data_IF_361444598836
#
_entry.id   IF_361444598836
#
_cell.length_a   1.000
_cell.length_b   1.000
_cell.length_c   1.000
_cell.angle_alpha   90.00
_cell.angle_beta   90.00
_cell.angle_gamma   90.00
#
_symmetry.space_group_name_H-M   'P 1'
#
loop_
_entity.id
_entity.type
_entity.pdbx_description
1 polymer ?
#
# COMPACT_ATOMS: atom_id res chain seq x y z
N UNK A 1 -7.24 3.79 -54.44
CA UNK A 1 -6.56 4.02 -53.18
C UNK A 1 -7.31 4.37 -52.36
N UNK A 2 -8.69 4.28 -52.01
CA UNK A 2 -9.84 4.47 -50.82
C UNK A 2 -9.59 2.83 -50.06
N UNK A 3 -9.64 1.93 -51.04
CA UNK A 3 -9.09 0.33 -50.25
C UNK A 3 -8.24 0.13 -49.71
N UNK A 4 -6.59 0.65 -50.16
CA UNK A 4 -5.83 0.68 -49.70
C UNK A 4 -5.66 1.00 -48.02
N UNK A 5 -6.01 3.03 -48.23
CA UNK A 5 -5.90 3.55 -47.16
C UNK A 5 -7.10 3.08 -46.34
N UNK A 6 -8.01 2.22 -46.19
CA UNK A 6 -9.06 1.67 -45.53
C UNK A 6 -7.97 0.19 -44.58
N UNK A 7 -7.90 -0.46 -45.62
CA UNK A 7 -6.70 -1.72 -45.20
C UNK A 7 -5.74 -1.42 -44.00
N UNK A 8 -4.54 -0.26 -44.15
CA UNK A 8 -4.11 0.73 -43.47
C UNK A 8 -4.72 0.88 -42.35
N UNK A 9 -5.75 1.54 -42.40
CA UNK A 9 -6.26 2.18 -41.11
C UNK A 9 -6.88 1.25 -40.23
N UNK A 10 -7.28 0.19 -40.85
CA UNK A 10 -7.40 -1.02 -39.94
C UNK A 10 -6.55 -1.61 -39.19
N UNK A 11 -5.37 -2.17 -39.94
CA UNK A 11 -4.07 -2.49 -39.21
C UNK A 11 -3.42 -1.65 -38.48
N UNK A 12 -3.67 -0.47 -38.43
CA UNK A 12 -3.42 0.79 -37.46
C UNK A 12 -4.15 0.70 -36.26
N UNK A 13 -5.01 0.90 -36.31
CA UNK A 13 -6.81 0.31 -35.23
C UNK A 13 -5.99 -1.10 -34.63
N UNK A 14 -5.73 -2.15 -35.05
CA UNK A 14 -5.50 -3.33 -34.51
C UNK A 14 -4.41 -3.25 -33.62
N UNK A 15 -3.14 -2.64 -33.80
CA UNK A 15 -2.22 -2.31 -32.86
C UNK A 15 -2.32 -1.88 -31.74
N UNK A 16 -3.43 -0.69 -31.84
CA UNK A 16 -4.24 0.01 -30.26
C UNK A 16 -4.90 -0.77 -29.78
N UNK A 17 -5.83 -1.72 -30.28
CA UNK A 17 -6.60 -2.70 -29.51
C UNK A 17 -5.92 -3.74 -28.91
N UNK A 18 -4.80 -4.46 -29.63
CA UNK A 18 -3.66 -4.97 -28.75
C UNK A 18 -2.94 -4.72 -28.08
N UNK A 19 -2.62 -3.14 -27.75
CA UNK A 19 -2.06 -2.56 -26.64
C UNK A 19 -3.02 -2.53 -25.47
N UNK A 20 -4.40 -2.18 -25.85
CA UNK A 20 -5.03 -1.85 -25.23
C UNK A 20 -5.43 -3.25 -24.35
N UNK A 21 -5.32 -4.24 -25.04
CA UNK A 21 -5.23 -5.57 -24.22
C UNK A 21 -4.33 -6.16 -23.02
N UNK A 22 -3.68 -5.76 -24.05
CA UNK A 22 -2.19 -6.20 -23.44
C UNK A 22 -1.92 -5.48 -22.58
N UNK A 23 -1.94 -4.21 -22.44
CA UNK A 23 -1.36 -3.18 -20.97
C UNK A 23 -2.60 -2.87 -20.28
N UNK A 24 -4.00 -3.35 -19.89
CA UNK A 24 -4.55 -4.07 -19.17
C UNK A 24 -4.16 -5.03 -18.41
N UNK A 25 -3.26 -5.92 -18.45
CA UNK A 25 -2.80 -6.93 -18.01
C UNK A 25 -1.62 -6.74 -17.42
N UNK A 26 -0.93 -5.42 -17.44
CA UNK A 26 0.66 -5.31 -17.21
C UNK A 26 0.76 -4.68 -15.87
N UNK A 27 1.75 -5.80 -15.05
CA UNK A 27 1.68 -5.59 -13.63
C UNK A 27 2.81 -4.51 -13.01
N UNK A 28 3.61 -3.88 -13.87
CA UNK A 28 4.94 -3.13 -14.41
C UNK A 28 5.19 -2.11 -15.05
N UNK A 29 5.74 -1.12 -14.71
CA UNK A 29 6.37 0.30 -15.26
C UNK A 29 7.01 -0.23 -16.52
N UNK A 30 7.85 -1.51 -16.38
CA UNK A 30 8.46 -1.45 -17.78
C UNK A 30 7.48 -2.27 -18.63
N UNK A 31 6.88 -3.17 -17.79
CA UNK A 31 6.45 -3.85 -18.99
C UNK A 31 5.58 -2.53 -19.65
N UNK A 32 4.80 -1.85 -19.68
CA UNK A 32 3.99 -0.56 -20.34
C UNK A 32 4.65 -0.22 -20.95
N UNK A 33 6.29 0.35 -20.48
CA UNK A 33 7.02 1.08 -21.74
C UNK A 33 7.31 0.20 -22.72
N UNK A 34 7.38 -1.32 -22.34
CA UNK A 34 8.34 -1.75 -23.60
C UNK A 34 6.69 -2.19 -24.66
N UNK A 35 5.45 -2.48 -23.97
CA UNK A 35 4.30 -2.21 -24.89
C UNK A 35 3.97 -1.03 -25.91
N UNK A 36 3.78 0.16 -25.41
CA UNK A 36 4.46 1.81 -26.24
C UNK A 36 5.03 1.45 -26.96
N UNK A 37 6.66 0.50 -26.65
CA UNK A 37 7.16 0.90 -27.48
C UNK A 37 7.17 -0.48 -28.86
N UNK A 38 6.72 -1.07 -28.75
CA UNK A 38 6.33 -1.95 -29.42
C UNK A 38 4.78 -1.75 -30.15
N UNK A 39 4.42 -0.87 -29.75
CA UNK A 39 2.75 -0.62 -30.73
C UNK A 39 3.57 0.62 -32.23
N UNK A 40 4.75 1.43 -31.17
CA UNK A 40 5.30 2.57 -32.32
C UNK A 40 6.24 1.91 -32.96
N UNK A 41 6.68 1.26 -32.69
CA UNK A 41 7.37 -0.41 -33.75
C UNK A 41 6.92 -1.09 -34.91
N UNK A 42 5.28 -1.36 -34.35
CA UNK A 42 4.07 -1.78 -35.30
C UNK A 42 3.72 -0.54 -36.33
N UNK A 43 3.87 0.66 -36.36
CA UNK A 43 3.73 1.12 -37.03
C UNK A 43 5.01 2.01 -37.88
N UNK A 44 6.07 1.38 -37.33
CA UNK A 44 6.92 1.79 -38.22
C UNK A 44 7.86 2.55 -37.53
N UNK A 45 7.32 3.74 -36.24
CA UNK A 45 8.03 4.61 -35.16
C UNK A 45 9.52 4.19 -34.65
N UNK A 46 10.34 4.99 -34.77
CA UNK A 46 11.32 5.17 -33.83
C UNK A 46 11.16 6.01 -32.87
N UNK A 47 11.89 6.35 -31.36
CA UNK A 47 11.92 6.99 -30.48
C UNK A 47 11.86 6.19 -28.92
N UNK A 48 11.38 7.16 -28.14
CA UNK A 48 11.82 7.13 -26.57
C UNK A 48 10.22 6.74 -25.84
N UNK A 49 10.48 6.15 -24.84
CA UNK A 49 9.19 6.41 -23.93
C UNK A 49 9.76 6.71 -22.60
N UNK A 50 9.23 7.58 -21.43
CA UNK A 50 9.15 7.61 -20.26
C UNK A 50 7.80 7.36 -19.97
N UNK A 51 8.00 6.36 -18.60
CA UNK A 51 7.07 6.19 -17.91
C UNK A 51 7.24 6.40 -16.53
N UNK A 52 6.45 7.51 -15.62
CA UNK A 52 6.88 8.11 -14.46
C UNK A 52 5.48 7.40 -13.19
N UNK A 53 6.51 6.37 -11.80
CA UNK A 53 5.25 5.75 -10.88
C UNK A 53 5.53 6.87 -10.09
N UNK A 54 4.99 6.80 -8.66
CA UNK A 54 5.32 6.97 -7.46
C UNK A 54 6.56 6.97 -7.11
N UNK A 55 7.47 5.71 -7.19
CA UNK A 55 8.06 5.17 -7.13
C UNK A 55 9.39 4.86 -7.76
N UNK A 56 9.07 4.75 -8.89
CA UNK A 56 9.80 4.28 -10.34
C UNK A 56 10.14 4.73 -11.75
N UNK A 57 10.85 5.23 -12.25
CA UNK A 57 11.26 6.03 -13.41
C UNK A 57 11.74 4.77 -14.65
N UNK A 58 11.09 4.48 -15.57
CA UNK A 58 11.54 4.01 -16.80
C UNK A 58 11.84 4.65 -18.00
N UNK A 59 12.61 4.38 -18.41
CA UNK A 59 13.07 5.24 -19.66
C UNK A 59 14.02 4.15 -20.61
N UNK A 60 12.74 3.99 -21.52
CA UNK A 60 13.49 2.87 -22.62
C UNK A 60 13.33 3.49 -24.41
N UNK A 61 14.33 2.99 -24.84
CA UNK A 61 14.10 3.24 -26.65
C UNK A 61 13.91 1.60 -26.91
N UNK A 62 13.84 2.04 -28.46
CA UNK A 62 13.68 0.39 -29.64
C UNK A 62 14.91 -0.49 -29.03
N UNK A 63 15.94 0.43 -28.96
CA UNK A 63 17.47 -0.42 -28.76
C UNK A 63 18.14 -0.26 -27.60
N UNK A 64 17.33 -0.29 -26.95
CA UNK A 64 17.96 -0.32 -25.05
C UNK A 64 17.47 1.18 -24.15
N UNK A 65 18.65 1.33 -23.31
CA UNK A 65 18.61 2.78 -22.69
C UNK A 65 18.21 3.90 -23.84
N UNK A 66 18.14 4.88 -23.31
CA UNK A 66 17.53 5.90 -23.85
C UNK A 66 18.84 7.15 -23.95
N UNK A 67 18.98 7.97 -24.89
CA UNK A 67 20.04 8.92 -25.31
C UNK A 67 19.97 9.98 -24.40
N UNK A 68 21.26 10.22 -23.72
CA UNK A 68 21.05 11.38 -23.45
C UNK A 68 20.26 12.65 -23.79
N UNK A 69 20.56 12.86 -25.55
CA UNK A 69 19.67 13.80 -26.08
C UNK A 69 18.06 13.32 -26.01
N UNK A 70 17.86 11.94 -26.26
CA UNK A 70 16.62 11.54 -25.54
C UNK A 70 15.87 12.26 -24.12
N UNK A 71 16.57 12.09 -23.00
CA UNK A 71 16.31 11.80 -22.59
C UNK A 71 15.88 13.95 -22.11
N UNK A 72 16.73 14.64 -22.43
CA UNK A 72 16.60 16.00 -22.00
C UNK A 72 15.96 16.57 -23.17
N UNK A 73 15.43 15.93 -24.11
CA UNK A 73 13.89 16.10 -24.74
C UNK A 73 13.13 15.99 -24.16
N UNK A 74 12.85 14.75 -23.64
CA UNK A 74 11.49 14.01 -22.30
C UNK A 74 11.26 15.15 -21.58
N UNK A 75 12.50 15.68 -20.94
CA UNK A 75 12.73 16.10 -19.69
C UNK A 75 12.06 17.92 -19.95
N UNK A 76 12.62 18.09 -20.55
CA UNK A 76 12.54 19.72 -21.34
C UNK A 76 10.85 19.84 -21.84
N UNK A 77 10.08 19.20 -22.63
CA UNK A 77 9.23 19.23 -23.18
C UNK A 77 7.89 18.57 -22.67
N UNK A 78 8.22 17.69 -21.62
CA UNK A 78 7.27 17.39 -20.13
C UNK A 78 5.93 18.26 -20.51
N UNK A 79 6.40 19.81 -19.84
CA UNK A 79 5.50 20.59 -19.42
C UNK A 79 4.69 21.59 -20.56
N UNK A 80 5.48 21.61 -22.39
CA UNK A 80 5.18 22.16 -23.40
C UNK A 80 3.17 22.18 -23.55
N UNK A 81 2.87 20.87 -23.21
CA UNK A 81 1.41 20.20 -23.74
C UNK A 81 1.34 19.08 -23.94
N UNK A 82 0.20 18.38 -24.47
CA UNK A 82 -0.41 17.08 -24.59
C UNK A 82 0.54 16.80 -25.53
N UNK A 83 0.45 17.42 -26.68
CA UNK A 83 1.21 17.37 -27.83
C UNK A 83 1.68 18.44 -28.72
N UNK A 84 3.42 18.03 -28.80
CA UNK A 84 4.17 18.64 -29.23
C UNK A 84 4.43 18.26 -30.31
N UNK A 85 4.39 19.16 -31.39
CA UNK A 85 5.13 18.32 -33.10
C UNK A 85 5.83 19.79 -33.70
N UNK A 86 7.35 18.86 -34.51
CA UNK A 86 8.67 19.82 -34.80
C UNK A 86 8.93 18.99 -35.76
N UNK A 87 8.45 19.18 -36.74
CA UNK A 87 9.08 18.49 -38.42
C UNK A 87 8.89 16.99 -38.27
N UNK A 88 9.44 16.17 -38.45
CA UNK A 88 9.26 14.53 -38.05
C UNK A 88 9.20 14.42 -36.89
N UNK A 89 9.47 15.22 -36.08
CA UNK A 89 9.42 14.89 -34.39
C UNK A 89 8.16 15.39 -33.74
N UNK A 90 7.86 14.21 -32.98
CA UNK A 90 6.48 14.65 -31.90
C UNK A 90 6.61 14.41 -30.54
N UNK A 91 6.96 14.72 -29.64
CA UNK A 91 5.94 14.30 -27.86
C UNK A 91 4.36 14.35 -27.56
N UNK A 92 4.51 13.53 -26.94
CA UNK A 92 2.76 13.21 -26.38
C UNK A 92 3.04 12.95 -25.20
N UNK A 93 2.40 13.83 -24.41
CA UNK A 93 2.82 13.97 -23.05
C UNK A 93 1.29 13.53 -22.15
N UNK A 94 1.03 12.58 -20.82
CA UNK A 94 0.67 12.78 -20.16
C UNK A 94 1.00 12.71 -19.00
N UNK A 95 0.53 12.89 -17.64
CA UNK A 95 1.17 12.59 -16.32
C UNK A 95 2.23 11.95 -16.00
N UNK A 96 1.67 10.77 -16.53
CA UNK A 96 2.51 9.32 -16.12
C UNK A 96 3.31 8.92 -17.18
N UNK A 97 3.27 9.32 -18.31
CA UNK A 97 3.84 9.13 -19.72
C UNK A 97 4.08 10.40 -20.88
N UNK A 98 5.20 9.70 -21.09
CA UNK A 98 6.32 10.76 -22.40
C UNK A 98 6.13 9.87 -23.31
N UNK A 99 5.83 9.69 -24.97
CA UNK A 99 6.12 9.64 -26.16
C UNK A 99 7.08 10.53 -26.46
N UNK A 100 8.04 9.86 -26.77
CA UNK A 100 8.89 10.92 -28.32
C UNK A 100 8.95 10.05 -29.22
N UNK A 101 8.58 10.40 -30.50
CA UNK A 101 8.62 9.71 -31.94
C UNK A 101 9.45 11.05 -32.92
N UNK A 102 10.56 10.30 -33.60
CA UNK A 102 11.70 11.09 -34.44
C UNK A 102 11.44 11.12 -35.91
N UNK A 103 10.46 10.16 -36.42
CA UNK A 103 10.41 9.62 -37.70
C UNK A 103 8.60 9.75 -37.72
N UNK A 104 8.17 10.62 -37.91
CA UNK A 104 6.66 10.92 -38.15
C UNK A 104 6.85 10.91 -39.98
N UNK A 105 5.87 10.62 -40.66
CA UNK A 105 5.83 10.56 -41.95
C UNK A 105 5.25 12.07 -42.48
N UNK A 106 5.98 12.90 -42.48
CA UNK A 106 5.66 13.92 -42.68
C UNK A 106 5.10 14.28 -43.92
N UNK A 107 5.62 13.70 -45.37
CA UNK A 107 5.33 13.57 -46.59
C UNK A 107 3.60 12.91 -46.78
N UNK A 108 3.08 12.61 -45.65
CA UNK A 108 1.64 11.70 -45.76
C UNK A 108 0.67 12.85 -44.53
N UNK A 109 0.70 13.62 -44.66
CA UNK A 109 -0.14 14.57 -43.26
C UNK A 109 -0.97 13.95 -43.03
N UNK A 110 -2.10 13.04 -43.61
CA UNK A 110 -3.28 11.95 -43.07
C UNK A 110 -3.18 11.37 -42.32
N UNK A 111 -1.91 10.17 -42.64
CA UNK A 111 -1.15 9.01 -41.87
C UNK A 111 -0.41 9.86 -40.36
N UNK A 112 -0.03 11.13 -40.59
CA UNK A 112 0.30 11.73 -39.21
C UNK A 112 -0.65 11.92 -38.45
N UNK A 113 -1.82 12.57 -38.92
CA UNK A 113 -2.89 13.09 -37.82
C UNK A 113 -3.34 11.39 -37.50
N UNK A 114 -3.54 10.67 -38.38
CA UNK A 114 -4.16 9.32 -37.75
C UNK A 114 -3.23 9.09 -36.44
N UNK A 115 -1.98 8.59 -37.29
CA UNK A 115 -0.16 8.39 -36.17
C UNK A 115 -0.46 9.32 -34.58
N UNK A 116 -0.93 10.33 -34.59
CA UNK A 116 -0.92 11.56 -33.50
C UNK A 116 -2.31 11.03 -32.74
N UNK A 117 -3.28 10.81 -33.47
CA UNK A 117 -4.81 10.63 -32.60
C UNK A 117 -4.17 8.76 -31.93
N UNK A 118 -3.49 8.13 -32.69
CA UNK A 118 -3.59 6.91 -31.84
C UNK A 118 -2.27 6.49 -30.82
N UNK A 119 -1.07 7.65 -31.20
CA UNK A 119 -0.17 7.55 -29.92
C UNK A 119 -1.03 8.40 -28.70
N UNK A 120 -2.06 9.43 -28.87
CA UNK A 120 -2.48 9.66 -27.85
C UNK A 120 -3.36 8.79 -26.78
N UNK A 121 -4.17 8.05 -27.57
CA UNK A 121 -4.92 7.04 -27.72
C UNK A 121 -3.99 5.97 -26.22
N UNK A 122 -2.68 5.70 -26.98
CA UNK A 122 -1.68 4.81 -26.33
C UNK A 122 -1.37 5.67 -25.12
N UNK A 123 -1.29 6.82 -25.42
CA UNK A 123 -0.33 7.10 -23.39
C UNK A 123 -1.76 7.45 -23.12
N UNK A 124 -2.59 7.90 -23.43
CA UNK A 124 -3.78 8.49 -22.13
C UNK A 124 -3.90 6.63 -21.48
N UNK A 125 -4.30 5.97 -22.32
CA UNK A 125 -4.49 4.26 -21.57
C UNK A 125 -3.45 3.69 -21.23
N UNK A 126 -2.37 4.44 -21.46
CA UNK A 126 -0.50 3.87 -20.68
C UNK A 126 -1.03 4.71 -19.20
N UNK A 127 -1.40 5.98 -19.30
CA UNK A 127 -1.37 7.26 -18.01
C UNK A 127 -1.96 5.94 -16.88
N UNK A 128 -3.79 6.13 -17.41
CA UNK A 128 -4.69 5.44 -16.79
C UNK A 128 -4.22 4.01 -15.93
N UNK A 129 -3.10 3.42 -16.45
CA UNK A 129 -2.80 2.21 -15.83
C UNK A 129 -2.31 2.16 -14.59
N UNK A 130 -1.11 3.15 -15.26
CA UNK A 130 0.19 3.74 -14.54
C UNK A 130 -0.31 4.34 -13.07
N UNK A 131 -1.55 4.85 -13.25
CA UNK A 131 -2.30 5.60 -11.89
C UNK A 131 -2.86 4.61 -11.54
N UNK A 132 -3.92 3.78 -11.88
CA UNK A 132 -4.09 2.51 -11.41
C UNK A 132 -3.08 1.30 -10.21
N UNK A 133 -1.86 1.57 -11.32
CA UNK A 133 -0.90 0.65 -10.62
C UNK A 133 -0.23 1.25 -9.74
N UNK A 134 -0.10 2.58 -9.68
CA UNK A 134 0.41 3.25 -8.41
C UNK A 134 -1.04 3.50 -7.10
N UNK A 135 -2.07 3.26 -7.30
CA UNK A 135 -2.66 3.49 -6.62
C UNK A 135 -3.34 1.63 -5.81
N UNK A 136 -2.96 0.56 -6.83
CA UNK A 136 -2.97 -0.47 -6.07
C UNK A 136 -1.57 -0.51 -5.01
N UNK A 137 -0.57 -0.59 -5.66
CA UNK A 137 0.89 -0.06 -4.43
C UNK A 137 0.13 0.36 -3.32
N UNK A 138 -0.52 1.62 -2.93
CA UNK A 138 -0.57 2.50 -1.99
C UNK A 138 -1.68 1.92 -1.03
N UNK A 139 -2.62 1.27 -1.88
CA UNK A 139 -3.50 -0.24 -0.82
C UNK A 139 -3.01 -0.90 -0.11
N UNK A 140 -1.77 -1.13 -0.78
CA UNK A 140 -1.08 -2.71 -0.46
C UNK A 140 -0.35 -2.47 1.07
N UNK A 141 0.42 -1.06 0.69
CA UNK A 141 1.23 -0.43 1.67
C UNK A 141 0.63 -0.30 2.75
N UNK A 142 -0.70 0.41 2.55
CA UNK A 142 -1.90 0.85 3.42
C UNK A 142 -2.26 -0.39 4.13
N UNK A 143 -2.84 -1.41 3.81
CA UNK A 143 -3.16 -2.63 4.21
C UNK A 143 -2.02 -3.37 5.29
N UNK A 144 -0.71 -3.40 4.98
CA UNK A 144 0.06 -3.97 5.61
C UNK A 144 0.34 -2.81 6.87
N UNK A 145 0.11 -2.03 6.92
CA UNK A 145 0.10 -0.29 7.78
C UNK A 145 -1.00 -0.98 9.04
N UNK A 146 -1.89 -1.48 8.64
CA UNK A 146 -2.99 -1.67 9.21
C UNK A 146 -2.87 -3.00 10.08
N UNK A 147 -2.37 -4.05 9.79
CA UNK A 147 -2.00 -5.55 9.65
C UNK A 147 -0.91 -5.49 10.82
N UNK A 148 0.10 -4.48 10.53
CA UNK A 148 1.09 -3.89 11.99
C UNK A 148 0.21 -4.01 12.76
N UNK A 149 -0.14 -2.67 12.81
CA UNK A 149 -1.26 -1.89 13.97
C UNK A 149 -1.90 -2.79 15.02
N UNK A 150 -2.79 -3.53 13.98
CA UNK A 150 -3.61 -4.58 14.82
C UNK A 150 -2.72 -5.40 15.47
N UNK A 151 -1.79 -5.66 14.90
CA UNK A 151 -0.99 -7.24 15.92
C UNK A 151 -0.13 -5.93 16.78
N UNK A 152 0.20 -5.02 16.58
CA UNK A 152 0.99 -4.31 18.22
C UNK A 152 -0.14 -4.09 19.52
N UNK A 153 -1.32 -3.96 19.02
CA UNK A 153 -2.39 -3.02 19.87
C UNK A 153 -3.13 -4.91 20.27
N UNK A 154 -3.10 -5.99 19.55
CA UNK A 154 -3.30 -7.58 20.11
C UNK A 154 -2.09 -7.51 21.18
N UNK A 155 -0.60 -7.66 20.94
CA UNK A 155 0.34 -7.50 21.73
C UNK A 155 -0.01 -6.86 23.15
N UNK A 156 -0.29 -5.83 22.89
CA UNK A 156 -0.15 -4.89 24.26
C UNK A 156 -1.79 -5.22 24.90
N UNK A 157 -2.68 -5.46 24.15
CA UNK A 157 -4.03 -6.18 25.13
C UNK A 157 -3.26 -7.24 25.97
N UNK A 158 -3.01 -8.07 25.51
CA UNK A 158 -2.41 -9.53 25.96
C UNK A 158 -1.38 -9.00 27.10
N UNK A 159 -0.52 -8.04 26.31
CA UNK A 159 0.53 -7.75 27.85
C UNK A 159 -0.28 -7.09 28.96
N UNK A 160 -1.51 -6.34 28.75
CA UNK A 160 -2.36 -5.57 29.89
C UNK A 160 -2.93 -6.60 30.94
N UNK A 161 -3.72 -7.36 29.96
CA UNK A 161 -4.13 -8.72 30.51
C UNK A 161 -3.16 -9.32 31.60
N UNK A 162 -2.05 -9.59 30.90
CA UNK A 162 -1.19 -10.59 32.18
C UNK A 162 -0.41 -9.41 33.17
N UNK A 163 -0.31 -8.17 33.03
CA UNK A 163 -0.06 -7.10 34.07
C UNK A 163 -1.14 -7.38 35.12
N UNK A 164 -2.45 -7.25 34.47
CA UNK A 164 -3.58 -7.03 35.54
C UNK A 164 -3.87 -8.54 36.67
N UNK A 165 -3.15 -9.93 36.16
CA UNK A 165 -3.69 -10.89 36.26
C UNK A 165 -2.20 -10.32 37.57
N UNK A 166 -1.15 -10.71 37.39
CA UNK A 166 -0.18 -10.43 38.04
C UNK A 166 -0.39 -9.21 39.11
N UNK A 167 -0.86 -8.32 38.94
CA UNK A 167 -0.93 -7.77 39.87
C UNK A 167 -2.51 -7.98 40.72
N UNK A 168 -3.66 -8.59 40.10
CA UNK A 168 -4.73 -9.53 41.57
C UNK A 168 -4.07 -10.07 42.27
N UNK A 169 -2.72 -11.38 41.35
CA UNK A 169 -2.55 -12.36 42.79
C UNK A 169 -1.49 -11.75 43.66
N UNK A 170 -0.91 -10.63 43.16
CA UNK A 170 -0.09 -9.80 44.00
C UNK A 170 -0.67 -9.65 45.19
N UNK A 171 -1.64 -8.60 44.85
CA UNK A 171 -2.51 -7.90 45.50
C UNK A 171 -3.39 -8.97 46.25
N UNK A 172 -4.00 -10.09 46.32
CA UNK A 172 -4.23 -11.45 47.17
C UNK A 172 -2.87 -11.98 48.13
N UNK A 173 -2.10 -12.41 47.43
CA UNK A 173 -1.02 -13.17 48.45
C UNK A 173 -0.73 -11.68 49.45
N UNK A 174 -0.22 -10.07 49.23
CA UNK A 174 0.09 -9.67 50.45
C UNK A 174 -1.18 -9.20 51.07
N UNK A 175 -2.63 -9.19 50.76
CA UNK A 175 -3.61 -8.86 51.80
C UNK A 175 -3.65 -10.18 52.68
N UNK A 176 -3.65 -11.46 52.05
CA UNK A 176 -3.53 -12.81 53.00
C UNK A 176 -1.70 -12.73 54.35
N UNK A 177 -1.04 -12.20 53.25
CA UNK A 177 -0.31 -12.37 54.41
C UNK A 177 -0.37 -11.25 55.32
N UNK A 178 -0.75 -10.24 55.26
CA UNK A 178 -1.20 -9.55 56.14
C UNK A 178 -1.93 -9.73 57.55
N UNK A 179 -3.43 -10.47 56.87
CA UNK A 179 -4.10 -11.20 57.46
C UNK A 179 -3.40 -11.86 58.50
N UNK A 180 -2.56 -13.20 58.09
CA UNK A 180 -1.98 -14.58 58.67
C UNK A 180 -0.89 -13.30 60.02
N UNK A 181 -0.72 -12.41 59.74
CA UNK A 181 0.27 -11.55 60.61
C UNK A 181 -0.42 -10.98 61.57
N UNK A 182 -1.27 -10.54 61.16
CA UNK A 182 -2.39 -10.16 62.74
C UNK A 182 -2.70 -11.23 63.24
N UNK A 183 -3.02 -12.01 62.94
CA UNK A 183 -3.64 -13.67 63.27
C UNK A 183 -2.21 -13.83 64.73
N UNK A 184 -1.19 -14.12 63.92
CA UNK A 184 -0.12 -14.05 64.63
C UNK A 184 0.19 -13.16 65.86
N UNK A 185 0.20 -12.13 65.56
CA UNK A 185 0.39 -11.40 66.90
C UNK A 185 -0.65 -11.16 67.97
N UNK A 186 -2.17 -11.30 67.30
CA UNK A 186 -3.19 -11.37 68.58
C UNK A 186 -2.85 -12.07 69.29
N UNK A 187 -2.14 -13.28 70.19
CA UNK A 187 -1.82 -13.75 71.17
C UNK A 187 -1.07 -12.85 72.30
N UNK A 188 -0.14 -12.41 71.50
CA UNK A 188 1.12 -11.29 72.27
C UNK A 188 0.36 -10.05 72.80
N UNK A 189 -1.17 -9.53 72.36
CA UNK A 189 -1.65 -8.27 72.80
C UNK A 189 -2.06 -8.54 73.81
N UNK A 190 -2.08 -9.60 75.17
CA UNK A 190 -2.51 -9.47 76.23
C UNK A 190 -4.61 -9.37 76.44
N UNK A 191 -4.97 -9.48 75.44
CA UNK A 191 -6.42 -9.35 75.35
C UNK A 191 -7.01 -9.75 76.08
N UNK A 192 -8.28 -9.96 76.68
CA UNK A 192 -9.48 -10.94 77.43
C UNK A 192 -9.89 -12.24 76.00
N UNK A 193 -10.14 -13.74 76.69
CA UNK A 193 -10.59 -14.20 75.75
C UNK A 193 -11.89 -14.19 74.99
N UNK A 194 -12.86 -13.63 75.52
CA UNK A 194 -13.39 -13.07 74.79
C UNK A 194 -13.32 -11.39 73.21
N UNK A 195 -11.94 -10.86 73.95
CA UNK A 195 -12.03 -10.03 72.60
C UNK A 195 -11.18 -10.69 71.94
N UNK A 196 -10.15 -11.71 72.05
CA UNK A 196 -9.01 -12.74 71.62
C UNK A 196 -10.27 -13.72 70.45
N UNK A 197 -11.49 -14.25 71.11
CA UNK A 197 -12.59 -14.62 69.73
C UNK A 197 -12.33 -14.31 68.93
N UNK A 198 -13.36 -12.69 69.09
CA UNK A 198 -13.90 -11.98 68.34
C UNK A 198 -12.91 -11.74 67.35
N UNK A 199 -11.92 -10.82 68.08
CA UNK A 199 -10.47 -10.95 66.53
C UNK A 199 -10.54 -11.87 65.92
N UNK A 200 -10.41 -13.23 65.89
CA UNK A 200 -9.54 -14.63 65.46
C UNK A 200 -11.08 -14.34 64.68
N UNK A 201 -12.27 -14.50 64.90
CA UNK A 201 -13.26 -14.39 64.16
C UNK A 201 -13.23 -13.15 62.69
N UNK A 202 -13.34 -12.40 63.37
CA UNK A 202 -13.07 -11.05 62.43
C UNK A 202 -11.75 -11.44 61.49
N UNK A 203 -10.64 -11.65 61.98
CA UNK A 203 -9.52 -12.00 60.76
C UNK A 203 -10.01 -13.21 59.80
N UNK A 204 -10.70 -14.06 60.30
CA UNK A 204 -11.02 -15.23 59.31
C UNK A 204 -11.71 -14.98 58.12
N UNK A 205 -12.85 -13.93 59.04
CA UNK A 205 -14.25 -13.45 58.25
C UNK A 205 -13.69 -12.60 57.03
N UNK A 206 -12.60 -11.69 57.62
CA UNK A 206 -11.83 -10.76 56.48
C UNK A 206 -10.80 -11.72 55.64
N UNK A 207 -10.28 -12.64 56.07
CA UNK A 207 -9.88 -13.99 54.69
C UNK A 207 -10.52 -14.47 53.61
N UNK A 208 -12.01 -15.12 54.22
CA UNK A 208 -12.92 -15.67 53.54
C UNK A 208 -13.27 -14.44 52.75
N UNK A 209 -13.88 -13.07 52.85
CA UNK A 209 -14.12 -12.13 51.78
C UNK A 209 -12.78 -11.98 51.01
N UNK A 210 -11.71 -11.71 51.93
CA UNK A 210 -10.89 -11.66 50.70
C UNK A 210 -10.88 -12.52 49.24
N UNK A 211 -11.12 -14.24 49.84
CA UNK A 211 -10.73 -15.10 48.88
C UNK A 211 -11.71 -14.67 47.64
N UNK A 212 -12.81 -14.78 48.21
CA UNK A 212 -14.06 -14.55 47.05
C UNK A 212 -14.25 -13.62 46.58
N UNK A 213 -13.83 -12.34 46.98
CA UNK A 213 -13.50 -11.55 46.31
C UNK A 213 -12.45 -10.95 45.11
N UNK A 214 -11.36 -12.13 45.22
CA UNK A 214 -10.32 -12.37 44.20
C UNK A 214 -10.63 -13.60 43.27
N UNK A 215 -11.27 -14.45 43.92
CA UNK A 215 -12.43 -16.03 43.29
C UNK A 215 -13.48 -15.20 41.81
N UNK A 216 -14.06 -13.80 42.52
CA UNK A 216 -15.08 -13.42 41.45
C UNK A 216 -14.55 -12.62 40.51
N UNK A 217 -13.58 -11.89 40.30
CA UNK A 217 -12.74 -11.29 39.95
C UNK A 217 -11.88 -12.25 38.76
N UNK A 218 -11.16 -13.24 39.40
CA UNK A 218 -10.57 -14.11 38.33
C UNK A 218 -11.50 -15.03 37.34
N UNK A 219 -13.20 -15.57 38.04
CA UNK A 219 -13.98 -15.51 36.98
C UNK A 219 -14.58 -14.66 35.70
N UNK A 220 -14.93 -13.59 36.35
CA UNK A 220 -15.06 -12.27 35.35
C UNK A 220 -14.22 -12.20 34.62
N UNK A 221 -12.92 -12.27 34.97
CA UNK A 221 -11.27 -11.76 33.72
C UNK A 221 -11.44 -13.53 32.80
N UNK A 222 -11.98 -14.45 33.28
CA UNK A 222 -12.01 -15.55 32.51
C UNK A 222 -12.94 -15.60 31.02
N UNK A 223 -13.74 -14.82 31.06
CA UNK A 223 -15.43 -14.57 29.81
C UNK A 223 -15.08 -13.43 28.99
N UNK A 224 -13.80 -12.96 29.10
CA UNK A 224 -13.29 -12.57 27.57
C UNK A 224 -12.11 -13.03 26.98
#
# INVERSE_FOLDING_TARGET
RVAFTAMSSMGDLGVVIEFLRKSALATSYSAIAARLLAAMKAWGLHGAVEVRGRHEQVRLNAEGPITAMQAAVLEKLRDIGRIFEMGSRAVVNFDHVSLLVENLPVDDPDKVGRLRDHLAVLAESADMRLAALDAASERDLQKQGIEAALDELRAAMQQAARNADASHRRGRTSLLEHIEQLARVTPTLGLTEVQASYLDDLLRQSSDETQRYFDEVAESDSVF
#
